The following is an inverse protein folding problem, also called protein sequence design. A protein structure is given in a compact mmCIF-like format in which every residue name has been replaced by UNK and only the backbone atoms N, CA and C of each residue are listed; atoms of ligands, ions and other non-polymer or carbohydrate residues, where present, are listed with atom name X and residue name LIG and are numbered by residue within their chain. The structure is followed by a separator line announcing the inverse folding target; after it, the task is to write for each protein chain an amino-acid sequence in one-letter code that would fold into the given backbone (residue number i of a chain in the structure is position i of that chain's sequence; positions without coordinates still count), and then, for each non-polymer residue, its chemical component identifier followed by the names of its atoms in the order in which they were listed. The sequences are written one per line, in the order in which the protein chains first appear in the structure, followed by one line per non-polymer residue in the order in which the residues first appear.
data_IF_347262693952
#
_entry.id   IF_347262693952
#
_cell.length_a   1.000
_cell.length_b   1.000
_cell.length_c   1.000
_cell.angle_alpha   90.00
_cell.angle_beta   90.00
_cell.angle_gamma   90.00
#
_symmetry.space_group_name_H-M   'P 1'
#
loop_
_entity.id
_entity.type
_entity.pdbx_description
1 polymer ?
#
# COMPACT_ATOMS: atom_id res chain seq x y z
N UNK A 1 7.42 -28.27 5.21
CA UNK A 1 7.65 -28.42 6.52
C UNK A 1 8.17 -26.88 6.98
N UNK A 2 7.54 -26.00 8.07
CA UNK A 2 7.94 -24.32 8.25
C UNK A 2 7.64 -24.30 9.21
N UNK A 3 7.70 -24.71 10.03
CA UNK A 3 7.34 -24.22 11.87
C UNK A 3 8.07 -22.51 12.04
N UNK A 4 6.82 -22.12 11.66
CA UNK A 4 6.70 -20.65 11.64
C UNK A 4 7.61 -20.03 13.06
N UNK A 5 8.82 -20.29 13.14
CA UNK A 5 8.98 -19.86 14.80
C UNK A 5 9.41 -18.35 15.16
N UNK A 6 8.79 -17.88 16.04
CA UNK A 6 8.62 -16.63 16.23
C UNK A 6 8.97 -16.58 17.81
N UNK A 7 10.16 -15.79 17.79
CA UNK A 7 11.03 -15.35 19.23
C UNK A 7 10.27 -13.93 19.75
N UNK A 8 10.50 -13.94 20.56
CA UNK A 8 10.67 -13.00 21.70
C UNK A 8 11.19 -11.34 21.55
N UNK A 9 11.94 -10.50 21.00
CA UNK A 9 12.17 -9.38 21.07
C UNK A 9 12.56 -8.80 22.24
N UNK A 10 13.79 -9.11 22.72
CA UNK A 10 14.21 -8.81 24.40
C UNK A 10 13.92 -7.51 24.52
N UNK A 11 14.06 -6.15 23.27
CA UNK A 11 13.67 -4.87 23.61
C UNK A 11 12.03 -4.19 23.64
N UNK A 12 11.07 -4.24 22.65
CA UNK A 12 9.81 -4.26 22.74
C UNK A 12 8.69 -5.45 22.71
N UNK A 13 9.31 -6.56 23.41
CA UNK A 13 8.45 -8.01 23.93
C UNK A 13 7.43 -8.40 23.11
N UNK A 14 7.85 -8.31 21.77
CA UNK A 14 6.76 -8.68 20.86
C UNK A 14 7.36 -9.86 19.86
N UNK A 15 6.69 -10.50 19.45
CA UNK A 15 7.03 -11.55 18.57
C UNK A 15 7.62 -11.55 17.25
N UNK A 16 8.39 -12.17 16.56
CA UNK A 16 8.87 -11.85 15.47
C UNK A 16 9.26 -13.07 14.58
N UNK A 17 9.37 -13.29 13.44
CA UNK A 17 9.88 -14.61 12.81
C UNK A 17 11.42 -14.31 12.94
N UNK A 18 12.18 -15.57 13.54
CA UNK A 18 13.32 -15.40 13.76
C UNK A 18 14.28 -14.63 12.68
N UNK A 19 14.18 -15.32 11.23
CA UNK A 19 14.89 -14.65 9.91
C UNK A 19 14.93 -13.33 10.31
N UNK A 20 13.89 -12.69 10.61
CA UNK A 20 13.58 -11.06 10.60
C UNK A 20 14.44 -10.15 11.69
N UNK A 21 15.24 -11.61 13.09
CA UNK A 21 15.23 -10.51 14.07
C UNK A 21 17.42 -10.61 13.54
N UNK A 22 17.67 -9.15 14.86
CA UNK A 22 19.06 -8.75 14.54
C UNK A 22 19.45 -9.37 15.85
N UNK A 23 21.04 -8.91 16.52
CA UNK A 23 21.33 -9.20 17.30
C UNK A 23 21.75 -8.00 17.80
N UNK A 24 20.99 -7.63 18.88
CA UNK A 24 21.93 -6.34 19.61
C UNK A 24 23.09 -5.82 19.51
N UNK A 25 23.42 -4.63 19.63
CA UNK A 25 24.61 -3.91 19.85
C UNK A 25 26.09 -4.97 20.52
N UNK A 26 25.61 -5.41 21.38
CA UNK A 26 26.11 -6.40 22.80
C UNK A 26 26.33 -7.85 22.30
N UNK A 27 25.64 -8.05 21.26
CA UNK A 27 25.29 -9.23 20.64
C UNK A 27 24.65 -10.76 21.26
N UNK A 28 24.37 -10.25 22.70
CA UNK A 28 24.00 -11.07 24.07
C UNK A 28 22.41 -11.19 23.69
N UNK A 29 21.71 -10.03 22.74
CA UNK A 29 20.02 -10.41 22.89
C UNK A 29 19.53 -10.55 21.19
N UNK A 30 18.45 -11.49 21.13
CA UNK A 30 17.91 -10.95 20.03
C UNK A 30 16.65 -10.03 19.98
N UNK A 31 16.79 -9.48 18.86
CA UNK A 31 15.93 -7.81 18.94
C UNK A 31 15.34 -7.63 17.63
N UNK A 32 14.60 -7.40 16.99
CA UNK A 32 13.59 -6.62 15.93
C UNK A 32 14.57 -5.83 15.44
N UNK A 33 14.28 -5.83 13.73
CA UNK A 33 14.80 -5.08 12.94
C UNK A 33 14.33 -3.55 13.65
N UNK A 34 13.55 -3.16 13.99
CA UNK A 34 12.87 -1.53 14.28
C UNK A 34 13.60 -1.31 15.46
N UNK A 35 13.82 -2.12 16.67
CA UNK A 35 15.06 -1.84 17.73
C UNK A 35 16.42 -1.89 17.34
N UNK A 36 17.07 -2.72 16.16
CA UNK A 36 17.92 -2.53 15.76
C UNK A 36 18.16 -1.50 15.20
N UNK A 37 17.59 -0.92 14.44
CA UNK A 37 17.64 0.37 13.61
C UNK A 37 17.73 1.62 14.81
N UNK A 38 17.31 1.76 15.65
CA UNK A 38 17.00 2.48 16.92
C UNK A 38 18.65 2.83 17.44
N UNK A 39 18.89 1.38 17.19
CA UNK A 39 20.53 1.10 18.08
C UNK A 39 21.07 1.67 17.38
N UNK A 40 21.08 1.41 15.96
CA UNK A 40 22.10 1.51 14.81
C UNK A 40 21.53 2.61 14.27
N UNK A 41 21.66 3.74 14.09
CA UNK A 41 21.14 5.12 13.45
C UNK A 41 22.10 5.34 12.07
N UNK A 42 23.45 4.79 12.25
CA UNK A 42 24.26 4.98 10.89
C UNK A 42 23.58 4.08 9.83
N UNK A 43 22.96 3.00 10.11
CA UNK A 43 22.24 1.55 9.43
C UNK A 43 20.95 2.17 8.73
N UNK A 44 20.93 3.51 9.62
CA UNK A 44 19.30 4.37 8.83
C UNK A 44 19.41 4.32 7.87
N UNK A 45 19.53 3.76 6.37
CA UNK A 45 18.70 4.04 5.27
C UNK A 45 17.44 4.58 5.67
N UNK A 46 16.86 5.70 5.65
CA UNK A 46 15.35 5.96 5.78
C UNK A 46 14.60 5.34 5.32
N UNK A 47 14.07 4.11 6.25
CA UNK A 47 12.73 3.31 5.80
C UNK A 47 11.91 4.64 5.33
N UNK A 48 11.47 4.04 4.22
CA UNK A 48 10.11 4.97 3.03
C UNK A 48 9.25 4.72 4.63
N UNK A 49 10.00 6.20 5.09
CA UNK A 49 8.09 6.67 6.01
C UNK A 49 6.91 6.29 5.24
N UNK A 50 5.88 5.24 6.03
CA UNK A 50 4.88 4.80 5.59
C UNK A 50 4.02 5.88 6.53
N UNK A 51 4.50 7.28 5.86
CA UNK A 51 3.15 8.42 6.26
C UNK A 51 2.26 7.93 5.79
N UNK A 52 1.35 7.65 6.82
CA UNK A 52 -0.34 8.03 6.34
C UNK A 52 -0.13 9.20 5.42
N UNK A 53 -0.01 9.28 3.90
CA UNK A 53 0.22 10.45 3.58
C UNK A 53 -0.82 10.89 3.13
N UNK A 54 -1.74 11.50 3.34
CA UNK A 54 -2.27 12.43 2.70
C UNK A 54 -3.18 11.81 1.53
N UNK A 55 -4.36 11.02 1.40
CA UNK A 55 -4.56 11.10 -0.13
C UNK A 55 -4.77 12.16 -0.78
N UNK A 56 -4.24 12.68 -1.66
CA UNK A 56 -3.84 13.51 -3.20
C UNK A 56 -4.79 12.59 -3.80
N UNK A 57 -5.95 12.89 -3.69
CA UNK A 57 -7.48 12.52 -4.54
C UNK A 57 -6.43 12.68 -6.08
N UNK A 58 -6.52 11.24 -6.32
CA UNK A 58 -5.61 11.38 -7.81
C UNK A 58 -6.61 10.74 -8.64
N UNK A 59 -7.28 11.34 -9.80
CA UNK A 59 -8.24 11.04 -10.68
C UNK A 59 -7.59 9.87 -11.79
N UNK A 60 -7.86 8.62 -11.80
CA UNK A 60 -7.30 7.61 -12.85
C UNK A 60 -8.16 7.79 -13.77
N UNK A 61 -7.26 7.68 -14.79
CA UNK A 61 -8.07 8.10 -16.38
C UNK A 61 -7.66 6.98 -17.32
N UNK A 62 -8.44 7.04 -18.24
CA UNK A 62 -8.39 5.37 -18.83
C UNK A 62 -8.03 6.12 -20.64
N UNK A 63 -7.51 5.25 -21.54
CA UNK A 63 -7.91 6.07 -22.91
C UNK A 63 -8.88 4.79 -23.63
N UNK A 64 -9.98 5.17 -24.02
CA UNK A 64 -10.56 4.20 -24.63
C UNK A 64 -10.48 3.64 -25.33
N UNK A 65 -9.67 3.62 -26.21
CA UNK A 65 -8.64 3.21 -27.83
C UNK A 65 -7.39 2.70 -27.60
N UNK A 66 -6.77 3.00 -26.64
CA UNK A 66 -5.35 2.13 -26.60
C UNK A 66 -5.51 1.47 -25.68
N UNK A 67 -6.26 1.90 -24.48
CA UNK A 67 -6.12 0.97 -22.94
C UNK A 67 -5.46 1.62 -22.22
N UNK A 68 -4.75 2.82 -22.49
CA UNK A 68 -3.58 3.08 -21.76
C UNK A 68 -4.15 4.11 -20.64
N UNK A 69 -3.91 3.41 -19.42
CA UNK A 69 -4.10 4.03 -17.82
C UNK A 69 -3.54 5.02 -17.26
N UNK A 70 -3.47 5.80 -17.08
CA UNK A 70 -2.89 7.11 -16.24
C UNK A 70 -3.78 7.82 -15.28
N UNK A 71 -3.05 8.32 -14.33
CA UNK A 71 -3.54 8.91 -13.32
C UNK A 71 -2.65 10.55 -13.18
N UNK A 72 -3.71 11.23 -12.88
CA UNK A 72 -3.17 12.64 -12.85
C UNK A 72 -3.82 13.34 -11.52
N UNK A 73 -3.14 14.31 -11.13
CA UNK A 73 -3.99 15.42 -10.11
C UNK A 73 -5.09 15.86 -10.20
N UNK A 74 -6.13 15.73 -8.94
CA UNK A 74 -7.17 16.48 -9.37
C UNK A 74 -7.32 17.93 -9.90
N UNK A 75 -8.10 18.16 -11.18
CA UNK A 75 -8.36 19.36 -11.13
C UNK A 75 -6.94 19.61 -13.31
N UNK A 76 -6.41 18.52 -13.33
CA UNK A 76 -6.03 18.80 -14.92
C UNK A 76 -6.82 18.30 -15.66
N UNK A 77 -7.24 19.32 -16.93
CA UNK A 77 -8.25 18.82 -18.17
C UNK A 77 -6.90 17.96 -18.90
N UNK A 78 -7.69 16.63 -18.62
CA UNK A 78 -6.80 15.59 -19.57
C UNK A 78 -7.82 15.69 -20.77
N UNK A 79 -7.60 16.46 -22.06
CA UNK A 79 -8.16 16.28 -23.41
C UNK A 79 -8.06 15.32 -24.26
N UNK A 80 -6.56 14.77 -23.78
CA UNK A 80 -5.79 13.84 -24.92
C UNK A 80 -4.84 12.55 -24.41
N UNK A 81 -5.40 11.43 -24.72
CA UNK A 81 -4.10 10.61 -24.74
C UNK A 81 -2.56 10.94 -24.59
N UNK A 82 -1.93 11.15 -23.78
CA UNK A 82 0.05 10.78 -23.94
C UNK A 82 0.16 9.90 -25.02
N UNK A 83 -0.42 8.64 -25.34
CA UNK A 83 0.06 7.69 -26.08
C UNK A 83 -0.64 7.52 -27.26
N UNK A 84 -1.63 8.08 -27.62
CA UNK A 84 -2.48 7.67 -29.21
C UNK A 84 -2.79 9.14 -29.46
N UNK A 85 -2.86 10.08 -28.41
CA UNK A 85 -2.77 11.56 -29.25
C UNK A 85 -4.31 11.72 -29.06
N UNK A 86 -5.66 10.60 -29.11
CA UNK A 86 -6.79 10.74 -29.19
C UNK A 86 -7.18 11.05 -27.63
N UNK A 87 -8.80 12.15 -28.42
CA UNK A 87 -9.18 12.65 -27.33
C UNK A 87 -10.24 11.68 -26.65
N UNK A 88 -10.52 10.82 -26.63
CA UNK A 88 -11.24 9.60 -26.03
C UNK A 88 -10.43 8.80 -24.65
N UNK A 89 -10.57 10.09 -23.76
CA UNK A 89 -10.02 9.53 -22.48
C UNK A 89 -11.16 9.64 -20.88
N UNK A 90 -11.42 9.03 -20.43
CA UNK A 90 -12.63 8.54 -19.61
C UNK A 90 -12.12 8.40 -18.32
N UNK A 91 -12.93 8.62 -16.79
CA UNK A 91 -12.00 8.69 -15.65
C UNK A 91 -12.60 7.38 -15.17
N UNK A 92 -12.28 6.96 -14.71
CA UNK A 92 -12.02 5.37 -14.00
C UNK A 92 -13.45 4.90 -12.84
N UNK A 93 -13.79 6.46 -12.22
CA UNK A 93 -14.64 6.41 -10.94
C UNK A 93 -15.88 6.24 -11.30
N UNK A 94 -16.09 6.43 -12.41
CA UNK A 94 -17.62 6.22 -13.29
C UNK A 94 -17.72 4.83 -13.61
N UNK A 95 -16.85 4.23 -13.28
CA UNK A 95 -17.26 1.99 -13.41
C UNK A 95 -17.15 1.72 -12.23
N UNK A 96 -16.67 2.20 -11.08
CA UNK A 96 -17.03 0.89 -9.92
C UNK A 96 -18.20 1.39 -9.08
N UNK A 97 -18.69 2.80 -8.91
CA UNK A 97 -19.83 2.96 -7.81
C UNK A 97 -21.00 1.93 -8.28
N UNK A 98 -21.47 1.79 -9.63
CA UNK A 98 -22.97 1.26 -9.99
C UNK A 98 -22.67 -0.62 -10.02
N UNK A 99 -21.58 -0.81 -9.49
CA UNK A 99 -21.50 -2.37 -9.17
C UNK A 99 -21.48 -2.67 -8.02
N UNK A 100 -21.02 -1.75 -6.70
CA UNK A 100 -21.64 -2.13 -5.31
C UNK A 100 -22.96 -1.77 -4.73
N UNK A 101 -23.94 -1.13 -5.30
CA UNK A 101 -25.09 -0.78 -5.49
C UNK A 101 -25.95 -1.95 -5.69
N UNK A 102 -25.94 -2.88 -6.31
CA UNK A 102 -26.91 -3.93 -6.74
C UNK A 102 -27.19 -4.79 -5.93
N UNK A 103 -25.94 -5.61 -5.07
CA UNK A 103 -25.69 -6.40 -3.87
C UNK A 103 -26.24 -5.90 -2.92
N UNK A 104 -26.33 -5.36 -2.57
CA UNK A 104 -26.70 -4.93 -1.01
C UNK A 104 -28.86 -4.85 -1.23
N UNK A 105 -29.48 -5.62 -2.03
CA UNK A 105 -30.62 -5.16 -2.12
C UNK A 105 -31.45 -6.73 -1.74
N UNK A 106 -30.43 -7.59 -1.44
CA UNK A 106 -31.23 -9.18 -1.62
C UNK A 106 -32.28 -9.25 -0.19
N UNK A 107 -33.32 -8.88 -0.39
CA UNK A 107 -34.51 -9.35 0.74
C UNK A 107 -34.34 -10.81 1.32
N UNK A 108 -33.16 -11.01 1.49
CA UNK A 108 -33.58 -12.41 2.45
C UNK A 108 -33.39 -12.94 3.89
N UNK A 109 -33.64 -11.58 4.25
CA UNK A 109 -33.76 -11.50 6.03
C UNK A 109 -35.18 -11.16 6.37
N UNK A 110 -36.48 -11.90 6.18
CA UNK A 110 -37.29 -11.47 6.52
C UNK A 110 -37.57 -12.38 7.76
N UNK A 111 -38.29 -12.54 8.83
CA UNK A 111 -37.67 -13.49 9.76
C UNK A 111 -39.32 -14.08 10.10
#
# INVERSE_FOLDING_TARGET
MDAELKLKCNSCGNRFRVMTMKYDKTGKNLICEDCYARQNPQTARPAPTVKPAEQKEVDKWYCKKCGYKFSRKKGAVVSRCPYCNNAMVAKQEDLHAASLVDQSSDGRFDF
#
